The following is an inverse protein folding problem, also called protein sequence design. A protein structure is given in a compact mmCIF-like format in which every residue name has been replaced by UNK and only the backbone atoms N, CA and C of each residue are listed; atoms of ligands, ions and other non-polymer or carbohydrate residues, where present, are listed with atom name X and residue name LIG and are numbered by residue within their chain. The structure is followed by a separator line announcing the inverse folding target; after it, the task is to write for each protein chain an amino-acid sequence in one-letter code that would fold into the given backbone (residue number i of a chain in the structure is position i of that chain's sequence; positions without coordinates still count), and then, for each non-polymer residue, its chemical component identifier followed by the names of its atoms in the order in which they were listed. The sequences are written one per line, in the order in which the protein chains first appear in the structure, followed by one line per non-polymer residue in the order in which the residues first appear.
data_IF_991307246730
#
_entry.id   IF_991307246730
#
_cell.length_a   1.000
_cell.length_b   1.000
_cell.length_c   1.000
_cell.angle_alpha   90.00
_cell.angle_beta   90.00
_cell.angle_gamma   90.00
#
_symmetry.space_group_name_H-M   'P 1'
#
loop_
_entity.id
_entity.type
_entity.pdbx_description
1 polymer ?
#
# COMPACT_ATOMS: atom_id res chain seq x y z
N UNK A 1 -2.64 2.58 -49.85
CA UNK A 1 -2.26 3.59 -48.76
C UNK A 1 -3.04 3.58 -47.22
N UNK A 2 -4.11 4.14 -47.53
CA UNK A 2 -5.47 3.88 -46.38
C UNK A 2 -5.78 2.42 -45.30
N UNK A 3 -5.49 1.34 -46.05
CA UNK A 3 -5.32 -0.07 -45.30
C UNK A 3 -3.97 -0.18 -45.22
N UNK A 4 -2.75 -0.03 -44.84
CA UNK A 4 -1.64 0.02 -44.05
C UNK A 4 -2.16 0.77 -42.92
N UNK A 5 -2.81 2.21 -42.83
CA UNK A 5 -2.62 3.04 -41.71
C UNK A 5 -3.95 2.19 -40.85
N UNK A 6 -5.13 1.60 -41.15
CA UNK A 6 -5.75 0.91 -40.77
C UNK A 6 -5.03 -0.40 -39.59
N UNK A 7 -4.17 -1.25 -40.43
CA UNK A 7 -3.76 -1.91 -39.74
C UNK A 7 -2.73 -2.05 -38.68
N UNK A 8 -1.83 -0.44 -38.86
CA UNK A 8 -1.30 -0.02 -37.46
C UNK A 8 -1.92 0.88 -36.66
N UNK A 9 -2.99 1.43 -36.68
CA UNK A 9 -3.54 1.60 -35.69
C UNK A 9 -4.55 0.65 -34.83
N UNK A 10 -4.78 -0.67 -35.32
CA UNK A 10 -5.12 -1.90 -34.66
C UNK A 10 -4.09 -2.47 -34.05
N UNK A 11 -2.94 -2.46 -34.76
CA UNK A 11 -1.75 -2.82 -33.91
C UNK A 11 -1.23 -2.20 -32.90
N UNK A 12 -1.20 -0.77 -32.50
CA UNK A 12 -1.16 -0.11 -31.97
C UNK A 12 -1.55 0.11 -30.12
N UNK A 13 -3.61 0.24 -30.88
CA UNK A 13 -4.45 -0.62 -29.58
C UNK A 13 -3.86 -2.12 -29.30
N UNK A 14 -3.88 -2.85 -29.70
CA UNK A 14 -3.74 -4.10 -29.10
C UNK A 14 -2.26 -4.84 -28.87
N UNK A 15 -1.31 -3.62 -28.75
CA UNK A 15 0.02 -3.10 -27.32
C UNK A 15 0.15 -2.17 -26.82
N UNK A 16 -1.10 -1.63 -26.30
CA UNK A 16 -1.49 -0.55 -25.70
C UNK A 16 -2.36 -1.49 -24.55
N UNK A 17 -2.90 -2.42 -25.26
CA UNK A 17 -3.95 -3.12 -24.45
C UNK A 17 -3.31 -4.59 -23.69
N UNK A 18 -1.99 -4.90 -24.29
CA UNK A 18 -1.41 -5.49 -23.61
C UNK A 18 -0.75 -5.53 -22.60
N UNK A 19 0.08 -4.45 -22.48
CA UNK A 19 0.56 -3.70 -21.25
C UNK A 19 0.00 -3.49 -20.25
N UNK A 20 -1.32 -3.92 -20.29
CA UNK A 20 -1.83 -3.62 -18.69
C UNK A 20 -2.06 -5.13 -18.47
N UNK A 21 -1.94 -6.38 -19.20
CA UNK A 21 -2.35 -7.59 -18.09
C UNK A 21 -0.73 -7.97 -18.22
N UNK A 22 -0.02 -7.55 -18.80
CA UNK A 22 1.50 -8.57 -18.72
C UNK A 22 2.21 -8.16 -17.58
N UNK A 23 1.17 -7.55 -16.38
CA UNK A 23 1.93 -7.17 -15.00
C UNK A 23 2.35 -8.27 -14.45
N UNK A 24 1.66 -9.32 -14.77
CA UNK A 24 0.91 -10.46 -13.54
C UNK A 24 1.84 -11.68 -13.06
N UNK A 25 2.33 -11.94 -13.68
CA UNK A 25 2.72 -13.47 -14.04
C UNK A 25 4.04 -13.70 -14.11
N UNK A 26 5.11 -13.01 -13.00
CA UNK A 26 6.62 -13.69 -13.31
C UNK A 26 7.02 -13.42 -11.96
N UNK A 27 6.91 -13.59 -10.62
CA UNK A 27 7.18 -13.27 -9.21
C UNK A 27 7.10 -14.76 -9.23
N UNK A 28 8.41 -15.59 -8.64
CA UNK A 28 8.15 -16.44 -7.57
C UNK A 28 7.81 -15.98 -6.47
N UNK A 29 6.72 -17.20 -5.89
CA UNK A 29 6.03 -17.08 -4.86
C UNK A 29 7.27 -16.88 -3.76
N UNK A 30 8.10 -16.32 -2.92
CA UNK A 30 9.00 -16.81 -2.20
C UNK A 30 7.86 -16.98 -1.26
N UNK A 31 7.64 -18.20 -0.35
CA UNK A 31 7.30 -18.35 0.91
C UNK A 31 8.32 -18.27 1.83
N UNK A 32 7.94 -17.69 2.64
CA UNK A 32 8.59 -17.89 3.95
C UNK A 32 7.87 -18.57 4.80
N UNK A 33 8.16 -20.02 4.58
CA UNK A 33 7.70 -21.51 4.99
C UNK A 33 7.84 -21.08 6.58
N UNK A 34 6.74 -20.44 7.55
CA UNK A 34 6.93 -20.16 8.46
C UNK A 34 5.67 -19.70 9.47
N UNK A 35 4.74 -20.12 9.06
CA UNK A 35 3.21 -20.60 9.85
C UNK A 35 3.86 -20.67 11.23
N UNK A 36 3.72 -19.74 12.03
CA UNK A 36 3.50 -19.69 13.51
C UNK A 36 2.56 -19.85 14.74
N UNK A 37 2.71 -20.63 15.48
CA UNK A 37 1.28 -20.67 16.19
C UNK A 37 1.09 -19.43 16.70
N UNK A 38 -0.61 -19.48 16.52
CA UNK A 38 -0.98 -17.77 16.37
C UNK A 38 -1.55 -17.34 15.56
N UNK A 39 -0.73 -17.45 14.07
CA UNK A 39 -1.26 -16.72 13.01
C UNK A 39 -2.81 -17.59 12.33
N UNK A 40 -3.51 -16.37 12.15
CA UNK A 40 -5.04 -16.57 11.98
C UNK A 40 -4.90 -17.27 10.40
N UNK A 41 -5.23 -18.54 9.96
CA UNK A 41 -5.63 -18.71 8.44
C UNK A 41 -6.19 -18.36 7.76
N UNK A 42 -5.84 -17.82 6.66
CA UNK A 42 -6.71 -17.19 5.79
C UNK A 42 -7.90 -18.06 4.98
N UNK A 43 -9.28 -17.31 5.19
CA UNK A 43 -10.09 -17.91 4.51
C UNK A 43 -9.98 -18.20 3.02
N UNK A 44 -10.34 -19.44 2.70
CA UNK A 44 -10.58 -19.68 1.48
C UNK A 44 -11.77 -19.54 0.30
N UNK A 45 -10.94 -18.46 -0.44
CA UNK A 45 -12.41 -18.47 -1.00
C UNK A 45 -12.51 -18.10 -2.65
N UNK A 46 -13.22 -18.68 -3.28
CA UNK A 46 -13.49 -18.76 -4.79
C UNK A 46 -14.31 -17.82 -5.30
N UNK A 47 -13.63 -17.08 -6.97
CA UNK A 47 -14.61 -15.87 -7.16
C UNK A 47 -14.69 -16.34 -8.59
N UNK A 48 -16.62 -16.27 -9.28
CA UNK A 48 -16.76 -17.03 -10.39
C UNK A 48 -16.30 -16.05 -11.53
N UNK A 49 -16.70 -16.64 -12.72
CA UNK A 49 -16.59 -15.81 -14.02
C UNK A 49 -18.08 -14.72 -14.13
N UNK A 50 -17.80 -13.54 -14.25
CA UNK A 50 -18.96 -12.77 -14.56
C UNK A 50 -19.90 -13.13 -15.35
N UNK A 51 -21.39 -13.48 -15.36
CA UNK A 51 -22.30 -13.79 -15.96
C UNK A 51 -23.27 -12.10 -16.59
N UNK A 52 -23.56 -12.26 -17.76
CA UNK A 52 -24.28 -11.48 -18.12
C UNK A 52 -25.82 -11.94 -17.62
N UNK A 53 -26.51 -11.25 -17.61
CA UNK A 53 -28.16 -11.01 -16.92
C UNK A 53 -28.93 -10.12 -17.42
N UNK A 54 -28.26 -9.69 -18.84
CA UNK A 54 -29.45 -8.09 -18.76
C UNK A 54 -30.08 -9.53 -20.66
N UNK A 55 -31.05 -8.68 -20.61
CA UNK A 55 -32.06 -8.90 -22.24
C UNK A 55 -31.21 -8.57 -23.38
N UNK A 56 -30.28 -7.55 -23.59
CA UNK A 56 -29.93 -7.35 -24.70
C UNK A 56 -28.52 -8.02 -25.15
N UNK A 57 -28.38 -7.23 -26.51
CA UNK A 57 -26.92 -8.45 -26.85
C UNK A 57 -25.81 -7.50 -26.57
N UNK A 58 -24.74 -8.35 -26.11
CA UNK A 58 -23.61 -7.73 -25.33
C UNK A 58 -22.60 -7.26 -26.53
N UNK A 59 -21.19 -6.25 -26.40
CA UNK A 59 -20.41 -6.43 -27.47
C UNK A 59 -19.36 -7.49 -26.95
N UNK A 60 -18.06 -6.96 -27.60
CA UNK A 60 -16.89 -7.67 -27.25
C UNK A 60 -16.40 -6.67 -26.17
N UNK A 61 -16.47 -5.54 -26.40
CA UNK A 61 -15.76 -4.71 -25.38
C UNK A 61 -16.49 -4.70 -24.31
N UNK A 62 -18.00 -5.21 -23.93
CA UNK A 62 -18.76 -5.48 -22.47
C UNK A 62 -18.46 -6.44 -21.83
N UNK A 63 -18.07 -7.50 -22.98
CA UNK A 63 -17.48 -8.91 -22.38
C UNK A 63 -16.39 -8.83 -22.01
N UNK A 64 -15.14 -8.03 -22.49
CA UNK A 64 -13.76 -7.41 -21.90
C UNK A 64 -13.93 -6.78 -20.97
N UNK A 65 -14.95 -5.75 -20.37
CA UNK A 65 -15.08 -5.09 -19.35
C UNK A 65 -15.66 -5.99 -18.05
N UNK A 66 -16.31 -7.11 -18.66
CA UNK A 66 -16.68 -8.04 -17.30
C UNK A 66 -15.51 -9.04 -17.17
N UNK A 67 -14.91 -9.18 -17.68
CA UNK A 67 -13.32 -9.96 -17.64
C UNK A 67 -11.97 -9.43 -16.84
N UNK A 68 -12.28 -7.96 -17.13
CA UNK A 68 -11.05 -6.84 -16.69
C UNK A 68 -11.78 -6.33 -14.82
N UNK A 69 -13.24 -6.10 -15.12
CA UNK A 69 -14.36 -6.15 -13.38
C UNK A 69 -13.56 -7.39 -12.55
N UNK A 70 -13.56 -8.76 -13.64
CA UNK A 70 -13.44 -10.10 -12.64
C UNK A 70 -12.33 -9.86 -11.94
N UNK A 71 -11.43 -9.77 -13.06
CA UNK A 71 -9.73 -9.81 -12.74
C UNK A 71 -9.24 -8.82 -11.51
N UNK A 72 -9.70 -7.88 -11.49
CA UNK A 72 -9.80 -6.67 -10.44
C UNK A 72 -10.52 -7.36 -9.36
N UNK A 73 -11.16 -7.92 -9.06
CA UNK A 73 -12.03 -8.44 -7.94
C UNK A 73 -11.43 -9.31 -7.63
N UNK A 74 -10.98 -10.44 -8.11
CA UNK A 74 -9.81 -11.85 -7.87
C UNK A 74 -8.58 -11.17 -7.44
N UNK A 75 -7.69 -9.99 -7.86
CA UNK A 75 -6.83 -9.72 -7.49
C UNK A 75 -6.36 -8.88 -6.07
N UNK A 76 -7.33 -8.11 -5.89
CA UNK A 76 -8.07 -7.24 -4.59
C UNK A 76 -7.88 -8.19 -3.26
N UNK A 77 -9.17 -9.39 -3.59
CA UNK A 77 -9.51 -10.41 -2.58
C UNK A 77 -7.94 -11.38 -2.68
N UNK A 78 -7.46 -11.59 -3.20
CA UNK A 78 -6.22 -12.50 -3.77
C UNK A 78 -5.16 -11.52 -2.49
N UNK A 79 -4.85 -10.39 -2.73
CA UNK A 79 -3.99 -9.39 -2.45
C UNK A 79 -4.77 -9.24 -0.30
N UNK A 80 -5.07 -9.59 -0.22
CA UNK A 80 -6.34 -9.27 1.14
C UNK A 80 -5.58 -10.49 2.25
N UNK A 81 -4.98 -9.82 3.13
CA UNK A 81 -4.30 -11.20 3.90
C UNK A 81 -5.28 -12.17 4.51
N UNK A 82 -6.21 -11.63 5.02
CA UNK A 82 -7.53 -12.36 5.58
C UNK A 82 -8.54 -13.55 4.69
N UNK A 83 -8.03 -13.77 2.96
CA UNK A 83 -8.74 -14.27 2.10
C UNK A 83 -7.02 -15.27 1.16
N UNK A 84 -7.46 -16.28 1.13
CA UNK A 84 -6.55 -17.51 0.43
C UNK A 84 -7.50 -17.78 -0.87
N UNK A 85 -6.97 -16.80 -2.22
CA UNK A 85 -8.30 -16.89 -3.29
C UNK A 85 -7.86 -18.68 -3.88
N UNK A 86 -8.69 -19.20 -4.49
CA UNK A 86 -9.25 -20.23 -4.73
C UNK A 86 -9.22 -19.82 -6.21
N UNK A 87 -8.41 -20.96 -7.01
CA UNK A 87 -8.25 -20.66 -8.94
C UNK A 87 -9.73 -21.32 -9.51
N UNK A 88 -10.36 -21.06 -10.16
CA UNK A 88 -10.96 -22.10 -11.22
C UNK A 88 -10.17 -22.85 -11.76
N UNK A 89 -10.46 -24.47 -11.62
CA UNK A 89 -10.30 -25.56 -12.15
C UNK A 89 -10.67 -25.76 -12.96
N UNK A 90 -10.58 -25.22 -14.25
CA UNK A 90 -11.69 -25.49 -15.77
C UNK A 90 -12.11 -27.13 -15.57
N UNK A 91 -11.21 -28.09 -15.00
CA UNK A 91 -11.14 -29.82 -15.20
C UNK A 91 -12.62 -29.91 -14.75
N UNK A 92 -12.74 -29.24 -13.55
CA UNK A 92 -13.36 -29.90 -12.21
C UNK A 92 -15.09 -29.07 -12.82
N UNK A 93 -14.44 -27.97 -12.89
CA UNK A 93 -16.14 -27.13 -13.38
C UNK A 93 -16.64 -27.42 -14.99
N UNK A 94 -16.22 -27.90 -15.67
CA UNK A 94 -16.75 -28.48 -16.51
C UNK A 94 -17.45 -29.60 -16.75
N UNK A 95 -16.85 -30.50 -15.56
CA UNK A 95 -17.96 -31.64 -15.68
C UNK A 95 -19.70 -31.03 -14.32
N UNK A 96 -19.49 -30.25 -14.06
CA UNK A 96 -20.55 -29.80 -13.27
C UNK A 96 -21.32 -28.70 -14.09
N UNK A 97 -21.08 -28.09 -15.16
CA UNK A 97 -21.62 -27.22 -16.04
C UNK A 97 -23.20 -27.13 -16.17
N UNK A 98 -23.84 -28.41 -15.61
CA UNK A 98 -25.29 -28.64 -15.99
C UNK A 98 -26.11 -27.73 -14.58
N UNK A 99 -25.09 -27.45 -13.32
CA UNK A 99 -25.71 -26.51 -12.57
C UNK A 99 -25.52 -25.49 -12.16
N UNK A 100 -26.41 -24.58 -12.76
CA UNK A 100 -26.56 -23.07 -12.72
C UNK A 100 -25.76 -22.33 -11.40
N UNK A 101 -25.89 -22.69 -10.08
CA UNK A 101 -25.01 -22.68 -9.24
C UNK A 101 -24.47 -23.77 -8.35
N UNK A 102 -22.99 -24.21 -8.90
CA UNK A 102 -22.26 -25.26 -8.28
C UNK A 102 -21.35 -25.17 -7.04
N UNK A 103 -22.19 -25.06 -5.78
CA UNK A 103 -21.47 -24.68 -4.48
C UNK A 103 -20.72 -26.06 -3.79
N UNK A 104 -21.15 -27.00 -4.39
CA UNK A 104 -20.27 -28.20 -4.20
C UNK A 104 -19.45 -28.69 -5.00
N UNK A 105 -19.00 -27.70 -5.96
CA UNK A 105 -17.93 -28.12 -6.89
C UNK A 105 -16.46 -27.03 -6.14
N UNK A 106 -17.21 -25.67 -5.70
CA UNK A 106 -16.14 -24.79 -5.11
C UNK A 106 -15.87 -25.30 -4.08
N UNK A 107 -16.23 -26.31 -2.79
CA UNK A 107 -16.32 -26.70 -1.77
C UNK A 107 -15.34 -27.57 -2.09
N UNK A 108 -15.20 -28.80 -3.13
CA UNK A 108 -14.55 -29.75 -3.59
C UNK A 108 -12.95 -28.90 -3.77
N UNK A 109 -13.10 -27.94 -4.51
CA UNK A 109 -12.21 -27.25 -4.91
C UNK A 109 -11.13 -26.46 -3.52
N UNK A 110 -11.51 -27.01 -2.40
CA UNK A 110 -11.58 -26.15 -0.99
C UNK A 110 -12.14 -24.84 -0.45
N UNK A 111 -12.76 -24.28 -1.51
CA UNK A 111 -13.29 -22.49 -1.17
C UNK A 111 -14.41 -22.66 -0.36
N UNK A 112 -14.25 -22.45 0.82
CA UNK A 112 -14.81 -22.03 1.69
C UNK A 112 -16.50 -20.84 1.45
N UNK A 113 -16.24 -19.84 1.33
CA UNK A 113 -16.93 -19.29 0.40
C UNK A 113 -16.82 -18.88 -0.97
N UNK A 114 -18.32 -18.25 -1.31
CA UNK A 114 -17.81 -18.17 -3.04
C UNK A 114 -18.60 -16.88 -3.53
N UNK A 115 -17.72 -15.81 -4.67
CA UNK A 115 -18.44 -14.71 -4.92
C UNK A 115 -19.18 -15.57 -5.95
N UNK A 116 -19.86 -14.72 -6.40
CA UNK A 116 -20.98 -14.61 -7.95
C UNK A 116 -21.17 -13.67 -8.65
N UNK A 117 -20.38 -12.86 -9.69
CA UNK A 117 -20.83 -11.26 -10.41
C UNK A 117 -21.82 -11.90 -11.35
N UNK A 118 -22.50 -10.91 -11.62
CA UNK A 118 -23.92 -10.81 -12.12
C UNK A 118 -23.21 -9.14 -13.04
N UNK A 119 -23.47 -8.86 -14.36
CA UNK A 119 -23.58 -7.88 -15.10
C UNK A 119 -24.74 -7.75 -16.29
N UNK A 120 -25.19 -6.41 -16.05
CA UNK A 120 -25.79 -5.42 -16.29
C UNK A 120 -25.36 -3.89 -17.40
N UNK A 121 -25.56 -3.89 -18.38
CA UNK A 121 -25.36 -2.67 -19.18
C UNK A 121 -26.41 -1.95 -19.45
N UNK A 122 -27.04 -0.97 -18.47
CA UNK A 122 -27.94 0.22 -18.77
C UNK A 122 -27.32 1.12 -19.35
N UNK A 123 -27.16 1.44 -20.54
CA UNK A 123 -26.71 2.49 -21.77
C UNK A 123 -25.07 2.72 -21.50
N UNK A 124 -24.57 3.74 -20.98
CA UNK A 124 -23.00 3.90 -21.28
C UNK A 124 -22.55 3.71 -19.80
N UNK A 125 -23.26 3.03 -18.90
CA UNK A 125 -23.02 2.13 -17.47
C UNK A 125 -22.57 0.83 -17.88
N UNK A 126 -22.17 0.29 -16.59
CA UNK A 126 -21.97 -0.56 -15.78
C UNK A 126 -22.59 -1.10 -14.43
N UNK A 127 -22.87 -1.78 -14.46
CA UNK A 127 -24.06 -2.48 -12.73
C UNK A 127 -23.72 -3.51 -12.94
N UNK A 128 -22.75 -3.65 -11.85
CA UNK A 128 -22.50 -5.34 -11.30
C UNK A 128 -23.22 -5.55 -9.80
N UNK A 129 -23.71 -6.81 -9.55
CA UNK A 129 -24.70 -7.44 -8.47
C UNK A 129 -23.69 -7.87 -8.20
N UNK A 130 -22.91 -8.53 -6.74
CA UNK A 130 -22.60 -9.81 -6.60
C UNK A 130 -22.99 -10.00 -5.50
N UNK A 131 -23.14 -11.40 -5.52
CA UNK A 131 -23.65 -12.49 -4.08
C UNK A 131 -21.96 -13.06 -3.40
N UNK A 132 -22.27 -13.18 -2.40
CA UNK A 132 -21.46 -14.24 -1.44
C UNK A 132 -22.69 -15.39 -0.88
N UNK A 133 -21.58 -16.78 -0.88
CA UNK A 133 -22.17 -18.23 -0.58
C UNK A 133 -21.37 -18.53 0.50
N UNK A 134 -21.85 -19.34 1.53
CA UNK A 134 -21.07 -19.91 2.09
C UNK A 134 -21.32 -21.50 1.51
N UNK A 135 -20.24 -22.60 0.81
CA UNK A 135 -19.98 -23.34 0.02
C UNK A 135 -20.84 -24.30 1.13
N UNK A 136 -20.30 -24.61 2.57
CA UNK A 136 -20.46 -25.68 3.76
C UNK A 136 -21.92 -25.52 3.73
N UNK A 137 -22.89 -24.58 4.08
CA UNK A 137 -24.31 -23.97 4.49
C UNK A 137 -25.05 -24.66 3.58
N UNK A 138 -24.16 -24.20 2.25
CA UNK A 138 -24.84 -24.32 0.97
C UNK A 138 -25.95 -22.74 0.33
N UNK A 139 -26.13 -22.07 1.08
CA UNK A 139 -26.42 -20.83 1.06
C UNK A 139 -25.57 -19.08 0.92
N UNK A 140 -26.71 -18.44 0.43
CA UNK A 140 -26.57 -16.88 0.39
C UNK A 140 -26.54 -16.68 1.60
N UNK A 141 -24.97 -15.57 1.90
CA UNK A 141 -24.94 -15.16 3.31
C UNK A 141 -24.98 -13.56 2.95
N UNK A 142 -24.86 -13.04 1.99
CA UNK A 142 -24.93 -11.68 1.52
C UNK A 142 -25.16 -11.30 -0.05
N UNK A 143 -25.35 -10.29 -0.35
CA UNK A 143 -25.48 -9.60 -1.52
C UNK A 143 -25.20 -7.98 -1.84
N UNK A 144 -25.25 -7.56 -2.74
CA UNK A 144 -25.14 -6.01 -3.28
C UNK A 144 -24.97 -5.85 -4.65
N UNK A 145 -24.60 -4.61 -4.54
CA UNK A 145 -24.33 -4.06 -6.13
C UNK A 145 -24.21 -2.76 -6.30
N UNK A 146 -22.72 -2.63 -7.28
CA UNK A 146 -22.53 -1.55 -7.85
C UNK A 146 -22.73 -0.84 -9.19
N UNK A 147 -22.51 0.42 -9.30
CA UNK A 147 -23.17 1.11 -11.12
C UNK A 147 -21.80 2.45 -10.68
N UNK A 148 -21.41 1.95 -12.13
CA UNK A 148 -20.55 3.04 -12.66
C UNK A 148 -20.66 3.28 -14.11
N UNK A 149 -20.32 4.86 -14.50
CA UNK A 149 -19.88 5.13 -15.99
C UNK A 149 -19.03 3.72 -16.45
N UNK A 150 -18.76 3.20 -18.01
CA UNK A 150 -17.83 2.13 -18.30
C UNK A 150 -16.77 2.53 -17.99
N UNK A 151 -16.19 3.63 -18.32
CA UNK A 151 -14.87 4.15 -17.97
C UNK A 151 -14.36 4.08 -16.77
N UNK A 152 -15.07 4.12 -15.71
CA UNK A 152 -14.63 4.02 -14.50
C UNK A 152 -14.37 2.20 -14.46
N UNK A 153 -14.53 1.34 -15.20
CA UNK A 153 -14.58 0.01 -14.65
C UNK A 153 -13.41 -0.55 -13.19
N UNK A 154 -12.35 0.23 -13.41
CA UNK A 154 -11.43 -0.48 -12.61
C UNK A 154 -11.92 0.21 -11.26
N UNK A 155 -12.25 1.35 -11.00
CA UNK A 155 -12.87 2.02 -9.89
C UNK A 155 -14.08 1.20 -9.25
N UNK A 156 -14.94 0.19 -10.03
CA UNK A 156 -16.27 -0.38 -10.04
C UNK A 156 -15.61 -1.47 -9.28
N UNK A 157 -14.22 -2.28 -9.97
CA UNK A 157 -13.97 -3.72 -9.52
C UNK A 157 -13.42 -3.46 -7.71
N UNK A 158 -12.75 -2.41 -7.72
CA UNK A 158 -12.17 -2.36 -6.65
C UNK A 158 -13.11 -2.26 -5.21
N UNK A 159 -14.57 -1.16 -5.81
CA UNK A 159 -15.34 -1.11 -4.58
C UNK A 159 -16.10 -2.29 -4.29
N UNK A 160 -16.46 -2.88 -5.39
CA UNK A 160 -17.23 -4.14 -5.01
C UNK A 160 -16.24 -5.45 -4.33
N UNK A 161 -14.81 -5.26 -4.59
CA UNK A 161 -13.72 -6.45 -3.62
C UNK A 161 -14.00 -5.43 -2.22
N UNK A 162 -13.84 -3.83 -2.01
CA UNK A 162 -14.14 -3.27 -0.78
C UNK A 162 -15.25 -4.09 0.07
N UNK A 163 -16.42 -3.93 -0.44
CA UNK A 163 -17.63 -4.17 -0.33
C UNK A 163 -17.45 -5.72 0.48
N UNK A 164 -17.18 -6.64 0.13
CA UNK A 164 -16.85 -8.31 -0.30
C UNK A 164 -15.93 -8.08 1.12
N UNK A 165 -14.75 -7.49 1.45
CA UNK A 165 -14.17 -7.39 2.46
C UNK A 165 -14.52 -6.94 3.57
N UNK A 166 -15.32 -5.36 3.66
CA UNK A 166 -16.16 -4.95 4.62
C UNK A 166 -17.40 -5.64 5.11
N UNK A 167 -18.02 -6.50 4.30
CA UNK A 167 -19.06 -7.10 4.71
C UNK A 167 -18.70 -8.91 5.38
N UNK A 168 -17.70 -9.21 5.04
CA UNK A 168 -16.73 -10.69 5.94
C UNK A 168 -16.30 -10.28 7.13
N UNK A 169 -15.58 -9.09 7.31
CA UNK A 169 -14.40 -8.34 8.27
C UNK A 169 -15.15 -7.80 9.17
N UNK A 170 -15.92 -6.83 8.50
CA UNK A 170 -16.41 -5.30 9.06
C UNK A 170 -15.63 -4.39 8.91
N UNK A 171 -14.30 -4.54 8.38
CA UNK A 171 -13.23 -3.28 8.27
C UNK A 171 -13.40 -2.65 7.06
N UNK A 172 -13.36 -1.69 6.73
CA UNK A 172 -12.75 -0.97 5.27
C UNK A 172 -12.19 -1.41 4.56
N UNK A 173 -11.95 -1.96 3.38
CA UNK A 173 -11.46 -2.37 2.40
C UNK A 173 -10.18 -1.45 2.19
N UNK A 174 -9.12 -1.34 1.79
CA UNK A 174 -8.03 -0.78 0.80
C UNK A 174 -7.89 -0.35 -0.37
N UNK A 175 -8.61 -1.08 -1.16
CA UNK A 175 -8.58 -1.03 -2.94
C UNK A 175 -8.54 0.45 -3.54
N UNK A 176 -9.29 1.13 -3.12
CA UNK A 176 -8.96 2.45 -3.27
C UNK A 176 -8.51 3.74 -2.85
N UNK A 177 -7.48 3.00 -2.11
CA UNK A 177 -6.42 3.87 -1.71
C UNK A 177 -5.41 4.24 -2.83
N UNK A 178 -4.48 5.26 -2.22
CA UNK A 178 -3.47 5.68 -3.42
C UNK A 178 -1.95 5.63 -2.12
N UNK A 179 -1.29 5.39 -3.36
CA UNK A 179 0.57 5.02 -2.38
C UNK A 179 0.79 6.27 -3.07
N UNK A 180 2.09 6.98 -2.62
CA UNK A 180 3.13 8.61 -3.06
C UNK A 180 4.32 7.47 -2.91
N UNK A 181 5.15 8.00 -4.02
CA UNK A 181 7.00 7.38 -3.63
C UNK A 181 7.59 8.45 -4.61
N UNK A 182 9.06 7.67 -4.26
CA UNK A 182 10.14 8.91 -4.97
C UNK A 182 10.15 8.02 -6.05
N UNK A 183 10.43 8.80 -7.57
CA UNK A 183 11.22 8.24 -8.21
C UNK A 183 12.29 9.82 -8.88
N UNK A 184 13.04 8.70 -9.17
CA UNK A 184 14.85 9.41 -9.74
C UNK A 184 14.54 9.95 -11.24
N UNK A 185 14.10 10.78 -11.40
CA UNK A 185 14.32 11.16 -12.96
C UNK A 185 15.99 12.37 -13.23
N UNK A 186 16.70 11.00 -14.23
CA UNK A 186 17.78 11.36 -14.05
C UNK A 186 18.85 11.87 -12.45
N UNK A 187 19.00 13.56 -12.60
CA UNK A 187 19.33 14.40 -11.21
C UNK A 187 18.41 14.65 -10.32
N UNK A 188 17.02 14.92 -10.54
CA UNK A 188 16.02 14.82 -9.60
C UNK A 188 15.44 13.61 -9.36
N UNK A 189 14.78 14.05 -7.59
CA UNK A 189 13.91 12.90 -7.43
C UNK A 189 12.40 13.62 -7.28
N UNK A 190 11.44 13.28 -7.84
CA UNK A 190 10.51 13.58 -7.63
C UNK A 190 8.77 12.55 -7.19
N UNK A 191 8.16 13.28 -6.68
CA UNK A 191 6.92 12.82 -5.85
C UNK A 191 6.25 12.36 -7.72
N UNK A 192 5.66 10.56 -7.08
CA UNK A 192 4.80 9.88 -7.90
C UNK A 192 3.52 9.67 -6.88
N UNK A 193 2.34 9.87 -7.65
CA UNK A 193 0.89 9.32 -7.33
C UNK A 193 0.46 7.64 -8.19
N UNK A 194 0.48 7.04 -7.34
CA UNK A 194 -0.48 5.72 -8.05
C UNK A 194 -1.66 4.84 -6.72
N UNK A 195 -2.31 4.37 -7.81
CA UNK A 195 -3.56 3.33 -7.20
C UNK A 195 -2.33 2.43 -6.42
N UNK A 196 -3.14 1.82 -5.29
CA UNK A 196 -2.22 0.91 -4.06
C UNK A 196 -1.61 -0.27 -5.15
N UNK A 197 -2.17 -0.64 -6.07
CA UNK A 197 -1.63 -1.50 -6.89
C UNK A 197 -0.50 -1.14 -7.74
N UNK A 198 -0.72 0.10 -7.85
CA UNK A 198 0.61 0.68 -8.85
C UNK A 198 0.11 1.46 -10.02
N UNK A 199 -0.85 1.22 -10.39
CA UNK A 199 -2.32 1.58 -12.04
C UNK A 199 -2.09 2.91 -11.67
N UNK A 200 -2.28 3.63 -12.74
CA UNK A 200 -2.62 5.05 -13.23
C UNK A 200 -1.70 5.58 -12.43
N UNK A 201 -0.32 5.69 -12.53
CA UNK A 201 0.52 6.27 -12.27
C UNK A 201 1.19 7.71 -12.68
N UNK A 202 0.96 8.70 -12.02
CA UNK A 202 1.19 9.92 -12.47
C UNK A 202 2.17 10.87 -11.44
N UNK A 203 2.82 12.03 -12.25
CA UNK A 203 3.66 13.07 -11.55
C UNK A 203 2.85 13.87 -11.08
N UNK A 204 3.68 13.87 -9.53
CA UNK A 204 3.19 15.31 -8.28
C UNK A 204 4.11 16.15 -8.52
N UNK A 205 5.54 16.08 -8.87
CA UNK A 205 6.19 17.34 -8.88
C UNK A 205 7.06 17.05 -9.99
N UNK A 206 7.80 18.45 -10.44
CA UNK A 206 9.05 18.84 -11.55
C UNK A 206 9.55 20.00 -11.01
N UNK A 207 10.17 19.58 -9.81
CA UNK A 207 10.73 20.69 -8.95
C UNK A 207 12.52 20.84 -10.08
N UNK A 208 12.97 19.73 -10.14
CA UNK A 208 14.21 19.45 -10.89
C UNK A 208 14.73 19.42 -9.80
N UNK A 209 14.40 19.12 -8.40
CA UNK A 209 15.73 18.64 -7.60
C UNK A 209 15.18 17.34 -6.49
N UNK A 210 16.02 17.38 -5.36
CA UNK A 210 15.83 16.33 -4.53
C UNK A 210 14.76 16.84 -4.01
N UNK A 211 13.54 15.83 -4.00
CA UNK A 211 12.65 15.57 -2.97
C UNK A 211 12.53 14.37 -2.07
N UNK A 212 12.02 14.14 -0.79
CA UNK A 212 12.47 12.84 0.49
C UNK A 212 11.26 12.98 0.59
N UNK A 213 10.89 11.79 1.47
CA UNK A 213 10.02 11.35 2.68
C UNK A 213 8.48 11.83 2.63
N UNK A 214 7.97 11.64 1.12
CA UNK A 214 6.22 12.16 1.46
C UNK A 214 5.66 11.58 2.20
N UNK A 215 5.08 12.27 2.69
CA UNK A 215 3.78 11.95 3.40
C UNK A 215 2.58 12.15 2.93
N UNK A 216 1.38 11.77 3.15
CA UNK A 216 -0.22 12.15 3.19
C UNK A 216 -0.44 12.62 4.67
N UNK A 217 -1.08 13.63 4.01
CA UNK A 217 -2.11 14.47 5.10
C UNK A 217 -3.76 14.12 5.30
N UNK A 218 -3.71 13.70 6.44
CA UNK A 218 -5.53 13.11 6.78
C UNK A 218 -6.75 13.77 6.16
N UNK A 219 -6.34 14.76 5.36
CA UNK A 219 -7.54 15.38 4.66
C UNK A 219 -7.34 15.20 2.76
N UNK A 220 -6.28 14.06 2.84
CA UNK A 220 -6.15 13.65 1.58
C UNK A 220 -6.37 14.50 0.24
N UNK A 221 -6.12 15.54 0.68
CA UNK A 221 -5.34 16.84 -0.61
C UNK A 221 -3.83 17.35 -1.01
N UNK A 222 -3.44 17.08 0.25
CA UNK A 222 -2.08 17.33 0.28
C UNK A 222 -1.22 16.30 0.62
N UNK A 223 0.15 16.13 0.08
CA UNK A 223 1.16 15.72 0.47
C UNK A 223 2.43 16.24 0.68
N UNK A 224 2.79 16.14 1.85
CA UNK A 224 4.03 17.29 2.63
C UNK A 224 5.30 16.15 2.20
N UNK A 225 6.54 17.02 2.02
CA UNK A 225 7.84 16.25 1.64
C UNK A 225 8.87 16.97 2.35
N UNK A 226 9.91 16.42 2.09
CA UNK A 226 11.17 17.47 2.44
C UNK A 226 11.88 17.84 0.94
N UNK A 227 12.06 19.18 0.83
CA UNK A 227 12.84 18.94 -0.73
C UNK A 227 13.67 20.13 -0.70
N UNK A 228 15.10 20.08 -1.46
CA UNK A 228 16.17 20.89 -1.68
C UNK A 228 16.18 21.99 -2.52
N UNK A 229 14.75 22.36 -2.88
CA UNK A 229 14.82 23.44 -4.07
C UNK A 229 15.07 24.52 -3.81
N UNK A 230 15.38 25.18 -2.77
CA UNK A 230 15.83 26.27 -2.10
C UNK A 230 17.40 26.12 -1.52
N UNK A 231 17.54 24.89 -1.85
CA UNK A 231 19.35 25.14 -1.79
C UNK A 231 19.10 23.88 0.12
N UNK A 232 18.81 24.32 1.18
CA UNK A 232 18.73 23.55 2.31
C UNK A 232 17.99 23.04 2.77
N UNK A 233 17.52 21.40 2.84
CA UNK A 233 16.03 20.72 3.10
C UNK A 233 15.03 21.43 4.02
N UNK A 234 14.10 21.60 3.39
CA UNK A 234 12.95 22.01 3.87
C UNK A 234 11.41 21.54 4.09
N UNK A 235 10.39 22.24 4.29
CA UNK A 235 9.26 21.25 4.59
C UNK A 235 8.56 21.96 3.56
N UNK A 236 7.89 21.41 2.28
CA UNK A 236 6.44 21.82 1.48
C UNK A 236 5.86 20.49 1.13
N UNK A 237 4.49 21.20 0.94
CA UNK A 237 3.13 20.07 0.51
C UNK A 237 3.28 20.78 -1.13
N UNK A 238 1.97 19.63 -1.72
CA UNK A 238 2.03 19.84 -3.00
C UNK A 238 0.21 19.39 -3.02
N UNK A 239 -0.40 20.21 -3.12
CA UNK A 239 -2.11 19.76 -3.55
C UNK A 239 -2.35 18.59 -4.54
N UNK A 240 -2.50 17.95 -4.28
CA UNK A 240 -2.74 16.21 -5.14
C UNK A 240 -3.47 16.59 -6.68
N UNK A 241 -4.44 17.14 -6.70
CA UNK A 241 -6.05 17.40 -7.60
C UNK A 241 -4.55 19.08 -8.76
N UNK A 242 -4.47 20.09 -7.96
CA UNK A 242 -3.81 21.21 -9.20
C UNK A 242 -2.31 21.08 -8.68
N UNK A 243 -1.61 20.57 -8.45
CA UNK A 243 -0.28 20.16 -8.47
C UNK A 243 0.59 21.58 -7.57
N UNK A 244 -0.37 22.24 -6.99
CA UNK A 244 0.44 23.62 -6.65
C UNK A 244 1.28 22.99 -5.31
N UNK A 245 2.56 23.38 -5.39
CA UNK A 245 3.33 23.21 -4.60
C UNK A 245 3.42 24.74 -3.39
N UNK A 246 3.47 24.21 -2.20
CA UNK A 246 3.74 25.07 -1.39
C UNK A 246 4.81 25.18 0.12
N UNK A 247 5.19 26.16 0.34
CA UNK A 247 6.27 26.00 1.26
C UNK A 247 5.42 25.85 2.76
N UNK A 248 6.05 24.99 3.72
CA UNK A 248 5.21 24.81 5.32
C UNK A 248 6.01 25.86 6.44
N UNK A 249 7.53 25.13 6.22
CA UNK A 249 8.37 25.36 7.44
C UNK A 249 9.85 25.75 6.43
N UNK A 250 10.48 26.53 7.01
CA UNK A 250 11.53 26.97 6.81
C UNK A 250 12.47 27.46 7.88
N UNK A 251 13.41 26.30 8.02
CA UNK A 251 14.59 26.67 9.19
C UNK A 251 15.93 26.82 9.30
N UNK A 252 16.70 27.08 10.06
CA UNK A 252 17.94 27.08 9.85
C UNK A 252 18.74 25.43 9.68
N UNK A 253 19.31 25.05 9.15
CA UNK A 253 19.97 23.52 8.45
C UNK A 253 18.70 22.79 7.96
N UNK A 254 18.76 21.51 8.91
CA UNK A 254 17.51 20.05 8.10
C UNK A 254 16.30 20.39 8.88
N UNK A 255 15.27 20.22 8.04
CA UNK A 255 13.81 19.70 8.21
C UNK A 255 13.90 18.36 7.61
N UNK A 256 13.67 17.26 8.50
CA UNK A 256 13.57 16.17 7.48
C UNK A 256 12.36 14.96 8.31
N UNK A 257 12.37 14.19 7.72
CA UNK A 257 11.32 12.74 8.15
C UNK A 257 9.79 13.78 8.69
N UNK A 258 8.81 13.99 8.25
CA UNK A 258 7.93 14.52 8.73
C UNK A 258 6.94 13.36 8.84
N UNK A 259 6.16 13.49 10.12
CA UNK A 259 5.10 12.66 10.50
C UNK A 259 3.83 13.45 10.80
N UNK A 260 2.86 13.52 10.48
CA UNK A 260 1.68 13.61 10.66
C UNK A 260 1.35 13.27 12.09
N UNK A 261 0.68 13.62 13.14
CA UNK A 261 -0.31 13.13 13.78
C UNK A 261 -1.34 13.03 13.46
N UNK A 262 -2.29 11.71 14.05
CA UNK A 262 -3.09 11.11 13.96
C UNK A 262 -5.13 11.44 14.39
N UNK A 263 -4.48 12.85 14.54
CA UNK A 263 -5.50 13.68 14.74
C UNK A 263 -5.33 14.58 13.67
N UNK A 264 -4.54 15.08 12.73
CA UNK A 264 -3.79 15.37 11.88
C UNK A 264 -3.69 16.82 11.57
N UNK A 265 -3.61 17.49 12.88
CA UNK A 265 -3.48 18.78 13.72
C UNK A 265 -1.81 19.13 14.09
N UNK A 266 -0.80 18.33 13.86
CA UNK A 266 0.38 18.22 14.33
C UNK A 266 1.24 17.63 13.62
N UNK A 267 2.20 18.24 13.43
CA UNK A 267 3.35 17.27 12.33
C UNK A 267 4.89 17.25 13.14
N UNK A 268 5.24 15.73 13.47
CA UNK A 268 6.50 15.62 14.47
C UNK A 268 7.58 15.47 12.86
N UNK A 269 8.77 16.05 13.51
CA UNK A 269 10.21 16.03 12.44
C UNK A 269 10.84 16.25 13.16
N UNK A 270 12.39 16.44 12.09
CA UNK A 270 13.81 16.48 12.75
C UNK A 270 13.83 17.67 12.26
N UNK A 271 14.28 18.79 13.29
CA UNK A 271 15.13 19.86 13.47
C UNK A 271 16.60 19.70 14.08
N UNK A 272 16.93 20.91 12.77
CA UNK A 272 19.12 20.51 13.37
C UNK A 272 19.14 22.29 14.32
N UNK A 273 18.25 23.10 13.89
CA UNK A 273 18.33 24.83 13.83
C UNK A 273 19.11 25.39 15.32
N UNK A 274 19.16 24.20 16.50
CA UNK A 274 19.97 24.38 17.41
C UNK A 274 20.79 23.31 17.91
N UNK A 275 21.88 23.38 16.99
CA UNK A 275 23.39 22.56 16.60
C UNK A 275 22.97 21.37 16.60
N UNK A 276 21.90 20.39 16.87
CA UNK A 276 21.69 18.93 16.88
C UNK A 276 20.23 18.40 16.01
N UNK A 277 20.56 17.55 15.52
CA UNK A 277 19.14 16.37 15.07
C UNK A 277 18.50 15.85 16.35
N UNK A 278 17.29 16.48 16.35
CA UNK A 278 16.30 16.58 17.05
C UNK A 278 14.83 16.17 16.91
N UNK A 279 13.77 15.45 17.44
CA UNK A 279 12.49 15.57 17.49
C UNK A 279 11.70 16.59 18.23
N UNK A 280 11.35 17.34 16.81
CA UNK A 280 10.31 18.89 17.21
C UNK A 280 8.65 18.43 16.59
N UNK A 281 7.57 18.77 17.49
CA UNK A 281 6.32 19.16 16.84
C UNK A 281 6.15 20.38 16.40
N UNK A 282 5.78 20.92 15.47
CA UNK A 282 5.07 21.93 14.19
C UNK A 282 3.44 21.76 14.10
N UNK A 283 3.05 22.60 14.49
CA UNK A 283 1.58 23.03 14.03
C UNK A 283 1.37 22.68 12.23
N UNK A 284 0.35 22.85 11.79
CA UNK A 284 0.14 22.36 10.10
C UNK A 284 0.41 23.58 9.22
N UNK A 285 1.32 24.68 10.26
CA UNK A 285 1.59 26.38 9.34
C UNK A 285 2.78 26.05 9.46
N UNK A 286 3.59 25.22 9.90
CA UNK A 286 4.69 25.24 10.36
C UNK A 286 6.05 26.04 11.07
N UNK A 287 4.75 26.27 12.70
CA UNK A 287 5.43 27.04 13.69
C UNK A 287 5.81 26.00 14.78
N UNK A 288 6.81 25.97 15.56
CA UNK A 288 7.10 25.13 16.29
C UNK A 288 6.56 25.12 17.71
N UNK A 289 6.01 23.89 18.16
CA UNK A 289 5.19 24.39 19.16
C UNK A 289 5.89 23.54 20.11
N UNK A 290 6.88 22.38 20.65
CA UNK A 290 7.61 22.30 21.04
C UNK A 290 9.11 21.37 20.49
N UNK A 291 9.67 21.43 21.55
CA UNK A 291 11.33 20.57 20.96
C UNK A 291 10.56 19.15 22.33
N UNK A 292 10.91 17.89 21.65
CA UNK A 292 10.56 16.74 22.77
C UNK A 292 11.95 16.05 22.71
N UNK A 293 13.30 16.17 21.97
CA UNK A 293 14.54 15.64 22.48
C UNK A 293 15.03 16.59 22.72
N UNK A 294 16.25 16.12 23.93
CA UNK A 294 17.32 16.91 24.18
C UNK A 294 18.47 16.09 24.52
N UNK A 295 19.03 16.02 23.17
CA UNK A 295 20.26 15.06 23.90
C UNK A 295 21.27 15.24 22.49
N UNK A 296 22.97 14.87 23.01
CA UNK A 296 24.32 14.82 21.97
C UNK A 296 23.65 14.07 21.10
N UNK A 297 23.10 13.22 21.01
CA UNK A 297 22.98 11.85 19.81
C UNK A 297 22.21 12.89 18.92
N UNK A 298 21.99 11.74 17.53
CA UNK A 298 21.45 12.05 16.46
C UNK A 298 19.84 11.74 16.69
N UNK A 299 18.77 12.15 17.26
CA UNK A 299 17.22 11.75 17.14
C UNK A 299 16.98 11.74 15.67
N UNK A 300 16.36 10.99 14.94
CA UNK A 300 15.36 11.35 13.67
C UNK A 300 14.58 10.05 13.53
N UNK A 301 13.89 10.31 12.42
CA UNK A 301 12.42 9.84 11.65
C UNK A 301 11.56 9.16 12.73
N UNK A 302 11.06 10.41 12.94
CA UNK A 302 9.90 10.43 14.32
C UNK A 302 8.29 9.48 13.74
N UNK A 303 7.53 8.92 14.37
CA UNK A 303 6.21 8.51 13.85
C UNK A 303 5.65 8.06 15.18
N UNK A 304 4.31 8.58 15.31
CA UNK A 304 3.28 8.90 15.99
C UNK A 304 2.56 7.46 15.90
N UNK A 305 2.19 6.97 17.59
CA UNK A 305 1.61 5.72 17.77
C UNK A 305 0.15 6.36 17.21
N UNK A 306 -0.98 5.26 16.28
CA UNK A 306 -2.46 5.56 16.22
C UNK A 306 -3.41 6.11 16.87
N UNK A 307 -2.70 5.74 18.64
CA UNK A 307 -4.01 7.10 19.38
C UNK A 307 -3.27 8.61 19.59
N UNK A 308 -2.31 8.31 18.74
CA UNK A 308 -1.47 9.61 19.33
C UNK A 308 -0.57 10.00 20.47
N UNK A 309 -0.33 8.84 21.55
CA UNK A 309 0.03 9.48 23.03
C UNK A 309 1.36 9.26 22.78
N UNK A 310 1.70 8.08 21.97
CA UNK A 310 3.42 7.47 22.23
C UNK A 310 4.19 8.39 20.63
N UNK A 311 5.22 8.49 20.61
CA UNK A 311 6.36 8.92 19.39
C UNK A 311 7.51 7.22 19.43
N UNK A 312 7.41 6.78 18.19
CA UNK A 312 8.81 5.88 18.11
C UNK A 312 9.49 6.93 17.26
N UNK A 313 10.88 6.71 17.45
CA UNK A 313 12.20 7.56 16.75
C UNK A 313 13.34 7.26 16.25
N UNK A 314 14.89 6.93 15.45
CA UNK A 314 15.70 6.45 16.12
C UNK A 314 16.28 7.33 16.53
N UNK A 315 17.24 6.68 17.51
CA UNK A 315 18.43 7.38 17.96
C UNK A 315 19.87 6.72 18.32
N UNK A 316 20.89 7.24 18.08
CA UNK A 316 22.09 6.77 18.23
C UNK A 316 23.33 7.08 19.44
N UNK A 317 22.02 7.15 20.60
CA UNK A 317 22.21 7.24 22.24
C UNK A 317 23.15 6.15 23.05
N UNK A 318 22.80 5.04 22.41
CA UNK A 318 23.70 3.76 22.58
C UNK A 318 24.50 3.26 21.93
N UNK A 319 25.25 4.10 21.25
CA UNK A 319 26.78 3.82 20.34
C UNK A 319 26.35 3.55 18.90
N UNK A 320 25.31 3.30 18.44
CA UNK A 320 24.48 3.36 17.48
C UNK A 320 22.88 3.30 17.06
N UNK A 321 22.59 3.33 15.70
CA UNK A 321 21.13 3.63 15.69
C UNK A 321 20.17 2.11 16.24
N UNK A 322 19.33 2.74 16.80
CA UNK A 322 18.26 2.04 18.04
C UNK A 322 16.97 2.56 17.95
N UNK A 323 15.69 1.85 17.82
CA UNK A 323 14.62 2.28 17.96
C UNK A 323 14.21 2.34 19.56
N UNK A 324 13.59 4.08 19.59
CA UNK A 324 13.68 4.21 20.87
C UNK A 324 11.88 4.67 20.87
N UNK A 325 11.18 4.63 21.98
CA UNK A 325 9.53 5.45 21.78
C UNK A 325 9.84 6.16 23.34
N UNK A 326 8.78 7.19 23.16
CA UNK A 326 8.51 8.54 24.21
C UNK A 326 6.89 8.74 24.38
N UNK A 327 6.70 9.38 25.27
CA UNK A 327 5.22 9.30 25.47
C UNK A 327 5.09 10.98 24.34
N UNK A 328 4.02 11.30 23.73
CA UNK A 328 3.62 12.33 23.02
C UNK A 328 4.44 13.73 23.30
N UNK A 329 4.97 14.03 24.77
CA UNK A 329 4.98 15.60 24.85
C UNK A 329 6.84 15.08 25.42
N UNK A 330 7.03 14.00 25.10
CA UNK A 330 8.61 13.59 25.09
C UNK A 330 9.70 13.08 26.65
N UNK A 331 8.46 12.62 27.54
CA UNK A 331 8.68 12.20 28.63
C UNK A 331 9.02 10.55 28.53
N UNK A 332 9.34 9.80 29.30
CA UNK A 332 9.30 8.24 29.36
C UNK A 332 10.18 7.81 28.21
N UNK A 333 11.20 8.34 27.47
CA UNK A 333 11.97 7.92 26.77
C UNK A 333 12.78 6.35 27.07
N UNK A 334 12.37 5.71 26.42
CA UNK A 334 12.61 4.14 26.57
C UNK A 334 13.20 3.91 25.37
N UNK A 335 14.13 2.55 25.19
CA UNK A 335 14.83 1.56 24.16
C UNK A 335 13.98 0.76 23.91
N UNK A 336 13.46 0.31 22.46
CA UNK A 336 12.91 -0.54 21.98
C UNK A 336 13.66 -2.35 21.20
N UNK A 337 14.89 -1.98 20.72
CA UNK A 337 15.08 -2.52 20.08
C UNK A 337 16.82 -2.70 20.44
N UNK A 338 16.99 -4.10 20.81
CA UNK A 338 18.38 -4.57 21.35
C UNK A 338 19.17 -6.17 20.33
N UNK A 339 18.53 -6.39 19.66
CA UNK A 339 18.90 -7.67 18.93
C UNK A 339 19.89 -7.24 17.60
N UNK A 340 19.81 -6.47 17.04
CA UNK A 340 20.41 -5.73 15.66
C UNK A 340 21.33 -4.50 16.58
N UNK A 341 22.73 -4.79 15.71
CA UNK A 341 23.75 -3.48 16.12
C UNK A 341 23.34 -1.92 15.37
N UNK A 342 21.90 -1.84 14.45
CA UNK A 342 21.68 -0.80 13.61
C UNK A 342 20.22 -1.24 13.60
N UNK A 343 19.12 -0.34 14.06
CA UNK A 343 17.96 -0.37 13.75
C UNK A 343 17.55 1.01 13.69
N UNK A 344 16.62 1.18 12.16
CA UNK A 344 16.29 2.37 11.95
C UNK A 344 14.95 2.64 11.07
N UNK A 345 14.80 4.13 11.01
CA UNK A 345 13.43 4.44 10.10
C UNK A 345 11.69 3.37 10.96
N UNK A 346 12.06 3.54 11.61
CA UNK A 346 10.63 3.02 12.50
C UNK A 346 9.44 3.56 11.74
N UNK A 347 8.03 2.41 11.70
CA UNK A 347 6.84 3.00 11.48
C UNK A 347 6.03 2.35 11.93
N UNK A 348 5.08 3.02 13.06
CA UNK A 348 3.94 2.16 13.79
C UNK A 348 2.78 2.05 13.02
N UNK A 349 2.22 0.53 13.31
CA UNK A 349 1.27 -0.25 12.88
C UNK A 349 0.16 0.64 12.93
N UNK A 350 -1.09 0.82 11.71
CA UNK A 350 -2.09 1.67 12.15
C UNK A 350 -3.26 1.15 13.21
N UNK A 351 -2.85 -0.17 13.28
CA UNK A 351 -3.74 -1.09 14.56
C UNK A 351 -2.71 -0.89 16.39
N UNK A 352 -1.36 -0.29 16.25
CA UNK A 352 -1.22 0.10 17.00
C UNK A 352 -0.48 -1.13 18.24
N UNK A 353 -0.18 -1.91 17.38
CA UNK A 353 0.24 -3.20 18.06
C UNK A 353 2.12 -3.73 18.05
N UNK A 354 2.16 -2.89 16.50
CA UNK A 354 3.55 -3.13 16.25
C UNK A 354 4.31 -2.34 15.28
N UNK A 355 5.77 -2.06 15.22
CA UNK A 355 6.25 -1.24 14.69
C UNK A 355 7.74 -1.78 14.12
N UNK A 356 7.46 -1.15 12.58
CA UNK A 356 8.19 -1.73 11.45
C UNK A 356 9.47 -0.84 11.28
N UNK A 357 10.42 -1.29 11.06
CA UNK A 357 11.99 -0.56 11.13
C UNK A 357 12.73 -0.97 10.12
N UNK A 358 13.98 -0.82 9.84
CA UNK A 358 15.38 -1.35 8.99
C UNK A 358 16.15 -1.36 10.04
N UNK A 359 16.35 -2.89 10.06
CA UNK A 359 17.40 -3.71 10.97
C UNK A 359 18.40 -4.09 9.94
N UNK A 360 19.69 -3.65 10.27
CA UNK A 360 20.81 -4.44 9.57
C UNK A 360 21.06 -5.81 9.65
N UNK A 361 21.39 -6.95 8.87
CA UNK A 361 21.77 -8.39 9.19
C UNK A 361 23.42 -8.41 9.44
N UNK A 362 23.31 -9.33 10.01
CA UNK A 362 25.11 -9.99 10.13
C UNK A 362 26.05 -9.90 8.94
N UNK A 363 25.44 -10.02 8.02
CA UNK A 363 25.55 -9.90 6.80
C UNK A 363 25.87 -8.81 6.18
N UNK A 364 25.50 -7.48 6.74
CA UNK A 364 25.82 -6.05 6.61
C UNK A 364 24.34 -5.75 5.62
N UNK A 365 23.71 -6.44 5.62
CA UNK A 365 22.25 -6.69 4.37
C UNK A 365 21.45 -5.47 5.26
N UNK A 366 20.42 -4.79 4.60
CA UNK A 366 19.25 -3.95 5.14
C UNK A 366 18.12 -4.84 5.08
N UNK A 367 17.54 -5.19 5.91
CA UNK A 367 15.95 -6.24 5.71
C UNK A 367 15.31 -5.66 6.84
N UNK A 368 13.69 -5.43 6.54
CA UNK A 368 12.64 -5.19 7.46
C UNK A 368 12.33 -6.06 8.73
N UNK A 369 12.31 -5.89 9.52
CA UNK A 369 12.12 -6.02 10.76
C UNK A 369 10.72 -5.70 11.49
N UNK A 370 10.23 -6.15 12.40
CA UNK A 370 8.76 -5.68 13.05
C UNK A 370 9.01 -6.50 14.12
N UNK A 371 8.58 -5.43 15.49
CA UNK A 371 8.88 -5.67 16.85
C UNK A 371 7.55 -5.11 17.63
N UNK A 372 6.55 -5.78 18.65
CA UNK A 372 6.04 -5.90 19.52
C UNK A 372 6.21 -4.41 20.18
N UNK A 373 5.34 -3.82 20.70
CA UNK A 373 5.15 -2.48 21.27
C UNK A 373 6.17 -2.38 22.92
N UNK A 374 5.91 -4.13 23.53
CA UNK A 374 6.45 -4.70 24.82
C UNK A 374 8.22 -4.81 23.91
N UNK A 375 8.51 -5.09 22.99
CA UNK A 375 10.02 -4.90 22.81
C UNK A 375 10.05 -6.84 23.25
N UNK A 376 9.23 -7.29 23.09
CA UNK A 376 9.41 -9.28 23.34
C UNK A 376 9.30 -9.88 21.60
N UNK A 377 8.74 -9.74 21.15
CA UNK A 377 8.47 -10.43 19.29
C UNK A 377 8.99 -9.38 18.60
N UNK A 378 10.64 -9.84 18.61
CA UNK A 378 11.29 -9.46 17.38
C UNK A 378 11.22 -10.41 16.09
N UNK A 379 10.46 -9.99 14.53
CA UNK A 379 10.32 -10.68 13.95
C UNK A 379 11.41 -10.48 12.56
N UNK A 380 12.15 -10.93 11.52
CA UNK A 380 12.71 -10.47 10.42
C UNK A 380 11.64 -10.50 8.88
N UNK A 381 11.17 -10.01 8.56
CA UNK A 381 10.07 -10.15 7.75
C UNK A 381 10.64 -10.04 6.20
N UNK A 382 11.82 -9.77 5.88
CA UNK A 382 12.74 -9.49 4.15
C UNK A 382 13.92 -10.23 4.79
N UNK A 383 14.63 -10.95 3.14
CA UNK A 383 15.84 -11.61 3.26
C UNK A 383 16.66 -11.32 1.97
N UNK A 384 15.72 -11.19 1.14
CA UNK A 384 16.08 -10.69 -0.38
C UNK A 384 16.34 -8.89 -0.65
N UNK A 385 17.73 -9.23 -1.37
CA UNK A 385 17.97 -7.51 -1.59
C UNK A 385 18.13 -6.58 0.01
N UNK A 386 18.84 -5.25 -0.84
CA UNK A 386 18.28 -4.24 0.83
C UNK A 386 16.64 -3.81 0.85
N UNK A 387 16.43 -3.51 1.31
CA UNK A 387 14.94 -3.54 1.72
C UNK A 387 14.96 -2.35 2.93
N UNK A 388 14.11 -1.20 2.73
CA UNK A 388 14.37 0.32 3.24
C UNK A 388 13.33 0.59 3.20
N UNK A 389 12.51 1.87 3.82
CA UNK A 389 11.46 2.73 3.98
C UNK A 389 10.21 2.10 4.07
N UNK A 390 9.82 1.23 4.92
CA UNK A 390 8.75 0.98 5.26
C UNK A 390 7.55 1.47 5.70
N UNK A 391 6.28 1.48 5.22
CA UNK A 391 5.18 2.08 5.64
C UNK A 391 4.09 1.23 5.64
N UNK A 392 2.90 1.12 6.63
CA UNK A 392 2.34 0.48 7.03
C UNK A 392 0.86 0.54 6.12
N UNK A 393 -0.13 0.19 5.01
CA UNK A 393 -1.36 0.13 5.20
C UNK A 393 -2.32 0.75 6.05
N UNK A 394 -3.47 1.57 5.68
CA UNK A 394 -4.43 2.30 6.68
C UNK A 394 -5.04 1.35 7.66
N UNK A 395 -5.32 -0.09 7.44
CA UNK A 395 -5.52 -1.19 7.75
C UNK A 395 -4.96 -2.04 8.93
N UNK A 396 -3.60 -1.31 8.37
CA UNK A 396 -2.88 -2.17 9.37
C UNK A 396 -2.18 -3.27 8.97
N UNK A 397 -2.84 -4.15 7.79
CA UNK A 397 -2.70 -5.62 7.64
C UNK A 397 -1.30 -5.85 6.41
N UNK A 398 -0.97 -4.40 5.99
CA UNK A 398 0.21 -4.69 4.94
C UNK A 398 1.22 -3.67 4.61
N UNK A 399 2.15 -4.20 4.52
CA UNK A 399 3.33 -2.83 4.40
C UNK A 399 3.88 -2.63 2.79
N UNK A 400 3.98 -1.60 2.47
CA UNK A 400 4.89 -1.22 1.42
C UNK A 400 6.22 -0.52 2.24
N UNK A 401 7.10 -1.07 0.93
CA UNK A 401 8.73 -0.56 1.27
C UNK A 401 9.23 -0.61 -0.32
N UNK A 402 10.61 0.11 -0.21
CA UNK A 402 11.51 -0.23 -1.07
C UNK A 402 12.55 -1.52 -1.45
N UNK A 403 12.69 -2.07 -2.46
CA UNK A 403 13.41 -2.85 -2.74
C UNK A 403 14.45 -2.96 -3.95
N UNK A 404 15.78 -3.94 -3.90
CA UNK A 404 16.73 -3.68 -4.28
C UNK A 404 16.92 -5.62 -5.04
N UNK A 405 15.37 -6.10 -4.21
CA UNK A 405 15.94 -7.63 -4.71
C UNK A 405 15.86 -8.11 -6.11
N UNK A 406 15.31 -7.19 -7.21
CA UNK A 406 15.11 -7.85 -8.15
C UNK A 406 16.44 -6.68 -9.69
N UNK A 407 17.23 -6.04 -8.72
CA UNK A 407 18.19 -5.01 -9.56
C UNK A 407 17.84 -3.69 -9.31
N UNK A 408 17.26 -2.71 -10.06
CA UNK A 408 17.11 -1.53 -9.66
C UNK A 408 16.04 -1.43 -8.72
N UNK A 409 15.90 -0.62 -7.43
CA UNK A 409 15.12 0.14 -6.75
C UNK A 409 13.84 0.20 -7.37
N UNK A 410 12.91 -0.52 -6.33
CA UNK A 410 11.79 -0.44 -6.31
C UNK A 410 10.51 -0.87 -5.86
N UNK A 411 9.52 -0.35 -5.13
CA UNK A 411 8.70 -0.45 -4.73
C UNK A 411 7.64 -1.63 -4.81
N UNK A 412 7.97 -2.21 -3.60
CA UNK A 412 7.09 -3.92 -2.99
C UNK A 412 6.25 -3.80 -2.03
N UNK A 413 4.90 -4.87 -1.76
CA UNK A 413 4.23 -4.79 -1.08
C UNK A 413 3.75 -5.92 -0.24
N UNK A 414 4.19 -6.49 0.92
CA UNK A 414 4.02 -7.53 1.89
C UNK A 414 2.61 -7.60 2.80
N UNK A 415 2.40 -8.93 3.02
CA UNK A 415 1.45 -8.86 4.61
C UNK A 415 2.15 -8.19 5.95
N UNK A 416 1.92 -8.23 6.67
CA UNK A 416 2.54 -8.08 8.22
C UNK A 416 3.25 -9.36 8.52
N UNK A 417 3.00 -10.54 8.22
CA UNK A 417 4.05 -11.51 8.26
C UNK A 417 5.08 -11.75 7.54
N UNK A 418 4.99 -10.79 6.51
CA UNK A 418 6.39 -11.20 5.54
C UNK A 418 6.08 -11.34 4.46
N UNK A 419 4.85 -12.44 4.00
CA UNK A 419 5.07 -13.07 3.23
C UNK A 419 4.03 -12.23 1.61
N UNK A 420 3.38 -12.76 0.84
CA UNK A 420 2.67 -12.34 -0.30
C UNK A 420 3.22 -10.77 -0.85
N UNK A 421 4.99 -11.08 -0.79
CA UNK A 421 5.40 -10.02 -1.46
C UNK A 421 5.66 -10.12 -2.97
N UNK A 422 4.76 -8.86 -2.94
CA UNK A 422 4.57 -8.20 -5.10
C UNK A 422 5.38 -7.21 -4.98
N UNK A 423 5.96 -7.30 -6.47
CA UNK A 423 6.26 -5.45 -6.77
C UNK A 423 5.43 -4.73 -7.51
N UNK A 424 5.20 -3.71 -7.33
CA UNK A 424 3.97 -2.12 -7.47
C UNK A 424 4.77 -1.42 -8.54
N UNK A 425 6.13 -1.46 -8.51
CA UNK A 425 6.54 -0.45 -9.72
C UNK A 425 7.57 -1.41 -10.50
N UNK A 426 8.18 -0.74 -11.41
CA UNK A 426 8.81 -1.59 -12.88
C UNK A 426 9.76 -0.60 -13.60
N UNK A 427 9.65 0.66 -13.12
CA UNK A 427 10.42 1.96 -14.01
C UNK A 427 11.88 1.67 -13.63
N UNK A 428 12.25 1.22 -12.29
CA UNK A 428 13.94 1.27 -11.11
C UNK A 428 13.78 2.72 -10.96
N UNK A 429 14.50 2.75 -9.81
CA UNK A 429 15.04 3.88 -9.04
C UNK A 429 13.98 4.78 -8.20
N UNK A 430 13.08 4.13 -8.03
CA UNK A 430 11.64 3.86 -7.04
C UNK A 430 11.51 4.05 -5.36
N UNK A 431 11.75 4.87 -4.53
CA UNK A 431 12.29 4.84 -3.14
C UNK A 431 10.56 5.74 -2.12
N UNK A 432 11.08 5.35 -0.94
CA UNK A 432 10.25 6.28 0.01
C UNK A 432 9.10 6.08 -0.13
N UNK A 433 8.28 5.22 -0.12
CA UNK A 433 6.65 4.95 -0.47
C UNK A 433 5.93 4.97 0.55
N UNK A 434 4.89 6.19 0.60
CA UNK A 434 3.86 5.93 1.79
C UNK A 434 2.57 5.84 1.14
N UNK A 435 1.99 4.97 2.10
CA UNK A 435 0.61 4.44 2.02
C UNK A 435 -0.32 5.33 1.80
N UNK A 436 -1.26 5.84 1.33
CA UNK A 436 -2.13 7.04 1.82
C UNK A 436 -3.49 6.50 2.56
N UNK A 437 -4.79 7.20 3.30
CA UNK A 437 -5.11 6.97 3.79
C UNK A 437 -6.82 6.49 2.99
N UNK A 438 -7.29 5.75 3.60
CA UNK A 438 -8.73 5.56 3.37
C UNK A 438 -9.99 6.70 2.87
N UNK A 439 -10.08 6.51 1.41
CA UNK A 439 -11.00 7.22 1.35
C UNK A 439 -12.48 7.27 1.45
#
# INVERSE_FOLDING_TARGET
MKIIIFLITILLSLLICSTAFAQWDDIPNYQLDTIRPGDVQPTPIGIDEMKYIGNQYITNDDSTLMRYVTAIVQHDINFHADFEFIPIDSFYMKMYEIIELNLLGWQRLGANLLVRLEAEFPGDKLRVRWRLFDTFRQQRIAKGKVEKHKSNWRELGHEIANKIVHTLTGEKGIFLTKIVYIKQLSKAKELFLADYDGANERQLTNTGSINISPFFAPDKDYIYFTSYMNGDPQLYKVNINSLKISQVASYPGIIAAPAISPEGNKIACVLSKDGNSEIYVLNLKGKVIKRLTRHRAIDTAPTWSPDGRMIAFSSDRSGSPQIYIMDSDGLNVRRLTFRSKYNDSPIWSARGDRITFVSRTKSGRFDLASIDTSGTDNRILTELGMNENPHFSPDGKHIIFSSTRLGPREIFTMDITGRNQRRLTRSGKCSNPFWGPIR
#
